data_IF_549665851029
#
_entry.id   IF_549665851029
#
_cell.length_a   1.000
_cell.length_b   1.000
_cell.length_c   1.000
_cell.angle_alpha   90.00
_cell.angle_beta   90.00
_cell.angle_gamma   90.00
#
_symmetry.space_group_name_H-M   'P 1'
#
loop_
_entity.id
_entity.type
_entity.pdbx_description
1 polymer ?
#
# COMPACT_ATOMS: atom_id res chain seq x y z
N UNK A 1 16.81 29.33 -55.32
CA UNK A 1 16.51 30.33 -55.22
C UNK A 1 14.97 31.06 -54.38
N UNK A 2 14.50 29.40 -54.06
CA UNK A 2 13.42 29.67 -53.78
C UNK A 2 13.24 29.74 -51.97
N UNK A 3 13.72 28.70 -51.17
CA UNK A 3 13.80 29.05 -49.54
C UNK A 3 14.37 30.24 -48.89
N UNK A 4 14.76 31.00 -49.94
CA UNK A 4 14.75 32.57 -49.06
C UNK A 4 14.23 33.31 -49.05
N UNK A 5 13.21 33.38 -49.84
CA UNK A 5 11.35 33.92 -49.65
C UNK A 5 10.76 33.08 -48.53
N UNK A 6 10.23 32.40 -48.31
CA UNK A 6 9.39 31.44 -47.19
C UNK A 6 10.47 32.05 -46.28
N UNK A 7 11.52 32.41 -45.66
CA UNK A 7 11.68 32.60 -44.41
C UNK A 7 11.86 33.93 -44.26
N UNK A 8 11.19 34.75 -45.19
CA UNK A 8 11.37 36.59 -44.53
C UNK A 8 9.86 36.42 -44.47
N UNK A 9 8.98 35.93 -45.30
CA UNK A 9 7.50 35.44 -45.05
C UNK A 9 7.19 35.19 -43.56
N UNK A 10 7.55 34.01 -43.26
CA UNK A 10 7.21 33.45 -41.38
C UNK A 10 7.97 35.12 -40.48
N UNK A 11 9.14 36.25 -40.96
CA UNK A 11 9.82 36.66 -39.92
C UNK A 11 9.24 37.68 -39.93
N UNK A 12 7.85 38.29 -40.75
CA UNK A 12 7.42 39.32 -40.98
C UNK A 12 5.52 39.07 -40.50
N UNK A 13 5.76 37.91 -40.33
CA UNK A 13 4.28 37.59 -39.73
C UNK A 13 4.24 37.40 -37.96
N UNK A 14 5.64 36.57 -37.69
CA UNK A 14 5.70 36.61 -36.24
C UNK A 14 6.19 38.25 -35.94
N UNK A 15 6.42 38.73 -36.84
CA UNK A 15 6.51 40.70 -36.18
C UNK A 15 5.22 41.46 -36.15
N UNK A 16 4.18 41.13 -36.77
CA UNK A 16 2.91 41.65 -36.98
C UNK A 16 2.17 40.70 -35.72
N UNK A 17 2.29 39.37 -35.15
CA UNK A 17 1.26 39.12 -34.11
C UNK A 17 2.12 39.79 -32.62
N UNK A 18 3.61 40.11 -32.66
CA UNK A 18 4.33 40.62 -31.49
C UNK A 18 3.70 42.09 -31.25
N UNK A 19 3.02 42.84 -32.05
CA UNK A 19 2.71 44.41 -31.81
C UNK A 19 1.48 44.43 -31.86
N UNK A 20 0.53 43.18 -31.94
CA UNK A 20 -0.65 43.08 -32.01
C UNK A 20 -1.51 42.43 -30.41
N UNK A 21 0.03 41.89 -29.82
CA UNK A 21 -0.41 41.77 -28.07
C UNK A 21 0.01 42.13 -27.16
N UNK A 22 0.86 43.98 -28.03
CA UNK A 22 1.43 44.51 -26.71
C UNK A 22 0.07 45.96 -26.29
N UNK A 23 -0.77 45.91 -27.27
CA UNK A 23 -1.73 46.53 -27.37
C UNK A 23 -3.02 46.55 -26.25
N UNK A 24 -3.11 45.11 -25.49
CA UNK A 24 -3.99 44.66 -24.39
C UNK A 24 -3.26 44.62 -23.43
N UNK A 25 -2.80 45.88 -23.20
CA UNK A 25 -2.52 45.97 -21.41
C UNK A 25 -3.77 46.87 -20.57
N UNK A 26 -4.24 46.01 -20.00
CA UNK A 26 -5.01 46.70 -18.85
C UNK A 26 -6.55 47.71 -19.04
N UNK A 27 -7.80 46.64 -18.80
CA UNK A 27 -8.39 47.29 -17.13
C UNK A 27 -8.20 47.01 -16.36
N UNK A 28 -8.13 47.90 -15.16
CA UNK A 28 -7.94 47.30 -13.78
C UNK A 28 -9.22 47.19 -13.34
N UNK A 29 -9.87 45.90 -12.87
CA UNK A 29 -11.26 45.79 -12.75
C UNK A 29 -11.26 46.54 -11.12
N UNK A 30 -11.53 47.74 -11.12
CA UNK A 30 -12.30 48.62 -10.17
C UNK A 30 -13.40 47.37 -9.46
N UNK A 31 -13.38 47.67 -7.93
CA UNK A 31 -14.47 46.66 -7.09
C UNK A 31 -15.12 46.35 -7.78
N UNK A 32 -15.96 45.20 -8.21
CA UNK A 32 -17.71 45.42 -8.41
C UNK A 32 -18.00 43.61 -7.91
N UNK A 33 -18.72 43.75 -6.33
CA UNK A 33 -19.48 42.75 -6.31
C UNK A 33 -19.91 41.96 -7.36
N UNK A 34 -19.71 40.55 -7.33
CA UNK A 34 -20.09 39.81 -8.12
C UNK A 34 -20.34 38.50 -7.71
N UNK A 35 -20.45 37.92 -6.88
CA UNK A 35 -21.43 36.69 -6.37
C UNK A 35 -20.89 35.71 -7.45
N UNK A 36 -20.28 35.12 -7.41
CA UNK A 36 -20.58 33.76 -8.15
C UNK A 36 -20.95 32.86 -7.57
N UNK A 37 -22.19 32.61 -7.69
CA UNK A 37 -23.27 31.62 -6.99
C UNK A 37 -23.00 30.58 -7.38
N UNK A 38 -22.65 29.16 -6.26
CA UNK A 38 -22.71 28.06 -7.03
C UNK A 38 -23.75 27.94 -8.07
N UNK A 39 -23.63 27.07 -9.40
CA UNK A 39 -24.43 26.36 -10.16
C UNK A 39 -25.45 25.87 -9.63
N UNK A 40 -26.60 26.34 -9.64
CA UNK A 40 -28.14 25.92 -9.30
C UNK A 40 -28.48 24.49 -9.71
N UNK A 41 -27.59 23.84 -9.15
CA UNK A 41 -27.83 22.32 -9.99
C UNK A 41 -28.93 22.03 -8.92
N UNK A 42 -30.36 21.83 -9.67
CA UNK A 42 -31.33 21.42 -9.07
C UNK A 42 -31.26 20.02 -8.07
N UNK A 43 -31.59 19.56 -6.86
CA UNK A 43 -31.36 18.73 -6.26
C UNK A 43 -32.12 16.74 -7.03
N UNK A 44 -32.43 17.16 -7.80
CA UNK A 44 -32.86 15.96 -8.47
C UNK A 44 -31.70 15.54 -9.50
N UNK A 45 -30.79 16.80 -10.28
CA UNK A 45 -29.61 16.77 -11.04
C UNK A 45 -28.47 16.28 -9.81
N UNK A 46 -28.15 16.81 -8.88
CA UNK A 46 -27.08 16.34 -7.98
C UNK A 46 -27.51 14.81 -7.62
N UNK A 47 -28.69 14.93 -6.94
CA UNK A 47 -29.02 13.17 -6.73
C UNK A 47 -28.90 12.24 -7.53
N UNK A 48 -29.18 12.58 -9.19
CA UNK A 48 -28.85 11.60 -9.95
C UNK A 48 -27.38 11.57 -9.96
N UNK A 49 -26.29 12.32 -10.58
CA UNK A 49 -24.90 12.72 -10.19
C UNK A 49 -24.42 12.22 -9.31
N UNK A 50 -24.75 11.79 -7.94
CA UNK A 50 -24.56 11.29 -7.21
C UNK A 50 -24.55 9.71 -7.00
N UNK A 51 -25.70 9.37 -7.63
CA UNK A 51 -25.80 7.92 -8.25
C UNK A 51 -25.35 7.62 -8.86
N UNK A 52 -24.92 7.97 -10.07
CA UNK A 52 -23.79 7.36 -11.01
C UNK A 52 -22.67 7.43 -10.72
N UNK A 53 -22.14 8.16 -9.91
CA UNK A 53 -20.95 8.33 -9.34
C UNK A 53 -20.93 7.21 -8.17
N UNK A 54 -21.67 6.58 -7.33
CA UNK A 54 -21.81 4.95 -6.76
C UNK A 54 -21.58 4.15 -7.46
N UNK A 55 -22.19 4.07 -8.53
CA UNK A 55 -22.29 3.09 -9.78
C UNK A 55 -20.96 2.90 -10.43
N UNK A 56 -20.67 3.97 -10.97
CA UNK A 56 -18.86 4.00 -12.03
C UNK A 56 -17.96 3.73 -10.57
N UNK A 57 -17.55 4.06 -9.18
CA UNK A 57 -17.37 3.78 -8.26
C UNK A 57 -17.25 2.28 -8.07
N UNK A 58 -18.21 1.46 -7.90
CA UNK A 58 -18.82 0.08 -7.91
C UNK A 58 -18.38 -0.69 -8.51
N UNK A 59 -18.23 -0.08 -10.41
CA UNK A 59 -17.71 -0.57 -11.38
C UNK A 59 -16.05 -0.56 -11.41
N UNK A 60 -15.79 0.10 -11.12
CA UNK A 60 -14.49 0.38 -10.91
C UNK A 60 -13.70 -0.40 -10.19
N UNK A 61 -14.09 -0.75 -8.88
CA UNK A 61 -13.64 -1.87 -7.97
C UNK A 61 -13.93 -3.21 -8.32
N UNK A 62 -14.81 -3.32 -9.05
CA UNK A 62 -15.27 -4.59 -10.05
C UNK A 62 -13.92 -5.25 -10.81
N UNK A 63 -13.75 -4.04 -11.67
CA UNK A 63 -12.97 -3.60 -12.72
C UNK A 63 -11.22 -4.49 -12.33
N UNK A 64 -11.21 -3.58 -10.95
CA UNK A 64 -9.96 -3.39 -10.71
C UNK A 64 -9.50 -5.11 -9.86
N UNK A 65 -10.55 -6.05 -9.36
CA UNK A 65 -10.73 -6.85 -8.93
C UNK A 65 -10.29 -7.84 -9.88
N UNK A 66 -11.28 -7.88 -11.08
CA UNK A 66 -10.92 -8.60 -12.15
C UNK A 66 -9.72 -8.84 -12.78
N UNK A 67 -9.04 -7.38 -12.91
CA UNK A 67 -7.38 -7.60 -13.36
C UNK A 67 -6.55 -7.83 -12.31
N UNK A 68 -6.43 -7.82 -11.17
CA UNK A 68 -6.21 -8.42 -9.91
C UNK A 68 -6.32 -10.02 -10.45
N UNK A 69 -7.12 -10.55 -10.85
CA UNK A 69 -7.47 -12.18 -11.30
C UNK A 69 -6.50 -12.46 -12.37
N UNK A 70 -6.77 -11.85 -13.45
CA UNK A 70 -6.23 -11.53 -14.73
C UNK A 70 -4.88 -11.77 -14.51
N UNK A 71 -3.74 -10.86 -13.88
CA UNK A 71 -2.49 -11.19 -13.41
C UNK A 71 -2.22 -12.47 -12.79
N UNK A 72 -2.99 -12.68 -11.77
CA UNK A 72 -3.02 -13.95 -10.88
C UNK A 72 -2.99 -14.78 -12.13
N UNK A 73 -3.93 -15.70 -13.23
CA UNK A 73 -3.95 -16.33 -14.27
C UNK A 73 -2.45 -16.31 -15.26
N UNK A 74 -2.34 -15.10 -15.62
CA UNK A 74 -0.87 -14.98 -16.52
C UNK A 74 0.38 -15.14 -15.71
N UNK A 75 0.64 -14.93 -14.59
CA UNK A 75 1.29 -15.71 -13.58
C UNK A 75 1.17 -16.92 -13.71
N UNK A 76 0.42 -17.89 -13.25
CA UNK A 76 -0.01 -19.10 -13.29
C UNK A 76 0.36 -19.91 -14.94
N UNK A 77 -0.06 -19.19 -15.85
CA UNK A 77 -0.02 -19.84 -17.36
C UNK A 77 1.84 -19.52 -17.72
N UNK A 78 2.47 -18.08 -17.37
CA UNK A 78 3.63 -18.22 -17.53
C UNK A 78 4.79 -19.50 -16.83
N UNK A 79 4.13 -19.91 -15.73
CA UNK A 79 5.03 -20.59 -14.74
C UNK A 79 4.14 -22.25 -15.20
N UNK A 80 3.46 -22.25 -15.91
CA UNK A 80 3.05 -23.62 -16.37
C UNK A 80 3.69 -24.13 -18.08
N UNK A 81 3.87 -22.94 -18.61
CA UNK A 81 4.81 -22.73 -20.04
C UNK A 81 5.97 -22.71 -19.62
N UNK A 82 6.68 -22.05 -18.41
CA UNK A 82 8.09 -22.26 -18.04
C UNK A 82 8.49 -23.90 -17.62
N UNK A 83 7.65 -24.03 -16.79
CA UNK A 83 7.76 -25.90 -16.63
C UNK A 83 7.56 -27.06 -18.03
N UNK A 84 6.37 -26.46 -19.25
CA UNK A 84 6.50 -27.31 -20.31
C UNK A 84 7.80 -27.02 -20.83
N UNK A 85 8.38 -25.61 -21.06
CA UNK A 85 9.97 -25.26 -21.99
C UNK A 85 10.87 -26.07 -20.75
N UNK A 86 11.02 -26.20 -19.81
CA UNK A 86 12.19 -26.72 -19.11
C UNK A 86 11.96 -28.98 -19.10
N UNK A 87 10.55 -29.36 -19.82
CA UNK A 87 10.67 -30.85 -19.83
C UNK A 87 11.15 -30.26 -21.64
N UNK A 88 11.87 -31.48 -22.22
CA UNK A 88 12.55 -31.89 -23.06
C UNK A 88 10.66 -32.00 -24.26
N UNK A 89 11.61 -30.93 -25.65
CA UNK A 89 10.17 -31.20 -26.31
C UNK A 89 9.33 -32.16 -26.49
N UNK A 90 8.11 -32.48 -26.75
CA UNK A 90 7.61 -34.01 -26.66
C UNK A 90 8.40 -34.73 -27.87
N UNK A 91 8.60 -33.82 -29.61
CA UNK A 91 9.59 -34.73 -30.15
C UNK A 91 10.60 -36.00 -29.84
N UNK A 92 11.38 -34.88 -29.11
CA UNK A 92 12.24 -35.33 -28.48
C UNK A 92 12.22 -36.67 -27.61
N UNK A 93 11.15 -36.88 -26.68
CA UNK A 93 10.58 -37.66 -25.69
C UNK A 93 10.30 -38.82 -26.41
N UNK A 94 9.53 -38.65 -27.48
CA UNK A 94 8.84 -39.45 -28.23
C UNK A 94 10.17 -40.05 -29.27
N UNK A 95 10.67 -39.56 -29.63
CA UNK A 95 12.21 -39.67 -29.88
C UNK A 95 13.18 -41.00 -29.66
N UNK A 96 13.05 -40.94 -27.82
CA UNK A 96 13.51 -41.40 -27.19
C UNK A 96 12.82 -43.02 -26.67
N UNK A 97 11.54 -42.74 -26.51
CA UNK A 97 10.36 -43.38 -26.38
C UNK A 97 10.38 -44.45 -27.74
N UNK A 98 10.24 -43.99 -28.80
CA UNK A 98 10.71 -44.50 -30.01
C UNK A 98 11.55 -45.95 -30.33
N UNK A 99 13.02 -45.13 -30.03
CA UNK A 99 14.32 -45.38 -29.86
C UNK A 99 14.48 -46.71 -28.64
N UNK A 100 13.53 -46.89 -27.69
CA UNK A 100 14.01 -47.85 -26.71
C UNK A 100 13.39 -49.49 -27.02
N UNK A 101 14.58 -50.07 -27.20
CA UNK A 101 14.19 -51.57 -27.63
C UNK A 101 13.25 -51.85 -26.54
N UNK A 102 12.39 -52.55 -27.06
CA UNK A 102 11.20 -53.38 -25.96
C UNK A 102 12.01 -54.52 -25.17
N UNK A 103 12.66 -54.37 -23.95
CA UNK A 103 12.72 -55.86 -22.92
C UNK A 103 11.80 -55.94 -22.44
N UNK A 104 11.41 -56.98 -22.04
CA UNK A 104 10.46 -57.51 -21.25
C UNK A 104 10.25 -57.22 -19.93
N UNK A 105 8.86 -56.98 -19.38
CA UNK A 105 8.60 -56.87 -17.72
C UNK A 105 9.11 -58.27 -17.10
N UNK A 106 10.05 -58.02 -16.26
CA UNK A 106 9.98 -59.04 -14.91
C UNK A 106 10.32 -58.91 -13.68
N UNK A 107 9.18 -58.73 -12.96
CA UNK A 107 9.60 -59.40 -11.43
C UNK A 107 9.25 -57.91 -10.39
N UNK A 108 8.14 -58.10 -10.04
CA UNK A 108 7.46 -57.79 -8.20
C UNK A 108 8.92 -58.48 -7.76
N UNK A 109 9.61 -57.56 -6.90
CA UNK A 109 9.42 -58.27 -5.31
C UNK A 109 9.68 -57.38 -4.41
N UNK A 110 9.53 -57.02 -2.85
CA UNK A 110 9.17 -56.19 -1.97
C UNK A 110 11.15 -55.95 -1.78
N UNK A 111 10.99 -54.37 -0.66
CA UNK A 111 11.20 -54.51 0.53
C UNK A 111 11.29 -52.78 0.90
N UNK A 112 10.84 -52.49 2.35
CA UNK A 112 11.17 -51.48 2.83
C UNK A 112 12.45 -51.72 3.48
N UNK A 113 13.43 -50.83 3.87
CA UNK A 113 13.02 -50.13 4.82
C UNK A 113 13.50 -48.32 4.95
N UNK A 114 12.67 -47.61 5.83
CA UNK A 114 12.97 -46.24 6.16
C UNK A 114 13.88 -45.99 6.96
N UNK A 115 14.30 -44.64 6.96
CA UNK A 115 14.98 -43.49 8.03
C UNK A 115 14.34 -42.54 8.25
N UNK A 116 14.29 -42.18 9.57
CA UNK A 116 14.45 -40.92 10.02
C UNK A 116 15.24 -40.09 9.75
N UNK A 117 14.63 -38.55 9.40
CA UNK A 117 15.91 -37.61 9.64
C UNK A 117 15.36 -36.39 10.37
N UNK A 118 15.69 -36.84 11.74
CA UNK A 118 15.47 -35.49 12.46
C UNK A 118 16.77 -34.59 12.09
N UNK A 119 16.70 -33.58 11.73
CA UNK A 119 17.58 -32.03 11.64
C UNK A 119 17.27 -30.78 12.31
N UNK A 120 16.99 -30.58 13.09
CA UNK A 120 17.15 -29.45 13.86
C UNK A 120 18.44 -27.89 12.70
N UNK A 121 17.63 -27.05 12.16
CA UNK A 121 18.55 -26.06 12.34
C UNK A 121 17.85 -24.57 12.90
N UNK A 122 17.81 -24.49 14.23
CA UNK A 122 17.87 -22.78 14.42
C UNK A 122 18.73 -22.20 13.12
N UNK A 123 17.95 -20.80 12.50
CA UNK A 123 18.67 -20.43 11.09
C UNK A 123 17.39 -18.96 11.31
N UNK A 124 18.05 -18.28 11.94
CA UNK A 124 17.85 -16.75 12.01
C UNK A 124 18.01 -15.96 10.51
N UNK A 125 16.41 -16.19 10.33
CA UNK A 125 15.97 -15.17 9.34
C UNK A 125 15.92 -14.30 9.64
N UNK A 126 17.04 -12.90 9.20
CA UNK A 126 17.04 -11.61 9.38
C UNK A 126 16.07 -11.61 7.91
N UNK A 127 15.18 -10.53 7.79
CA UNK A 127 14.03 -10.29 7.23
C UNK A 127 15.33 -9.29 6.14
N UNK A 128 15.42 -9.27 4.77
CA UNK A 128 16.21 -8.78 3.66
C UNK A 128 14.98 -8.03 3.47
N UNK A 129 14.94 -6.71 3.41
CA UNK A 129 14.24 -5.66 3.08
C UNK A 129 14.43 -5.86 1.64
N UNK A 130 12.97 -6.25 0.75
CA UNK A 130 13.50 -6.01 -0.85
C UNK A 130 13.90 -5.11 -1.40
N UNK A 131 14.88 -5.07 -1.80
CA UNK A 131 15.40 -3.71 -2.27
C UNK A 131 14.68 -4.05 -3.50
N UNK A 132 13.65 -2.52 -4.33
CA UNK A 132 13.33 -2.96 -5.55
C UNK A 132 13.79 -3.18 -6.50
N UNK A 133 13.43 -4.45 -7.72
CA UNK A 133 14.37 -5.21 -8.01
C UNK A 133 14.67 -4.14 -9.53
N UNK A 134 16.15 -3.76 -9.96
CA UNK A 134 15.98 -3.10 -10.94
C UNK A 134 15.13 -3.00 -12.03
N UNK A 135 14.28 -1.53 -12.57
CA UNK A 135 13.73 -1.71 -13.41
C UNK A 135 14.28 -1.83 -15.01
N UNK A 136 13.56 -2.33 -15.84
CA UNK A 136 14.59 -3.17 -16.70
C UNK A 136 14.49 -1.69 -18.01
N UNK A 137 15.80 -2.02 -18.25
CA UNK A 137 16.15 -0.95 -19.63
C UNK A 137 15.49 -0.74 -20.41
N UNK A 138 15.37 0.61 -20.53
CA UNK A 138 14.58 1.59 -21.73
C UNK A 138 13.80 2.27 -20.95
N UNK A 139 13.38 3.48 -20.46
CA UNK A 139 12.68 4.84 -21.04
C UNK A 139 13.68 5.71 -20.60
N UNK A 140 13.36 6.67 -22.03
CA UNK A 140 14.40 7.70 -22.13
C UNK A 140 13.99 8.54 -21.12
N UNK A 141 14.93 8.93 -19.51
CA UNK A 141 14.87 10.16 -18.79
C UNK A 141 13.58 10.46 -18.13
N UNK A 142 13.10 9.51 -17.23
CA UNK A 142 12.56 10.18 -16.15
C UNK A 142 13.23 11.25 -15.06
N UNK A 143 12.50 12.46 -15.45
CA UNK A 143 13.07 13.61 -14.81
C UNK A 143 12.34 13.69 -13.43
N UNK A 144 12.69 13.43 -12.12
CA UNK A 144 12.09 13.77 -11.06
C UNK A 144 12.30 15.77 -10.99
N UNK A 145 11.42 16.47 -11.31
CA UNK A 145 11.78 18.06 -10.51
C UNK A 145 11.22 17.99 -9.11
N UNK A 146 12.50 17.38 -8.39
CA UNK A 146 12.02 18.02 -6.66
C UNK A 146 12.56 19.47 -6.41
N UNK A 147 12.29 20.47 -5.83
CA UNK A 147 12.20 21.49 -5.32
C UNK A 147 13.22 20.91 -3.83
N UNK A 148 14.00 21.69 -3.85
CA UNK A 148 15.86 21.01 -2.78
C UNK A 148 15.04 21.75 -1.52
N UNK A 149 14.61 22.62 -1.74
CA UNK A 149 13.89 22.77 -0.31
C UNK A 149 12.65 22.06 0.28
N UNK A 150 11.85 21.43 -0.49
CA UNK A 150 10.52 20.35 -0.47
C UNK A 150 10.99 19.09 0.46
N UNK A 151 11.85 18.52 0.23
CA UNK A 151 12.70 17.53 0.83
C UNK A 151 13.47 17.50 2.59
N UNK A 152 13.81 18.86 3.15
CA UNK A 152 13.54 19.13 4.23
C UNK A 152 12.26 19.59 5.07
N UNK A 153 11.14 20.46 4.57
CA UNK A 153 10.03 20.33 4.86
C UNK A 153 9.26 19.20 4.82
N UNK A 154 9.10 17.95 3.97
CA UNK A 154 8.44 17.24 3.80
C UNK A 154 9.42 16.19 4.84
N UNK A 155 10.28 16.27 5.16
CA UNK A 155 11.15 15.48 6.48
C UNK A 155 10.81 16.13 8.15
N UNK A 156 10.58 17.17 7.69
CA UNK A 156 9.82 18.26 9.24
C UNK A 156 8.22 17.44 9.42
N UNK A 157 7.73 17.87 8.22
CA UNK A 157 6.38 17.43 8.22
C UNK A 157 5.92 15.86 8.97
N UNK A 158 6.49 15.06 8.16
CA UNK A 158 7.38 13.65 8.58
C UNK A 158 6.88 13.30 9.73
N UNK A 159 8.08 13.94 10.46
CA UNK A 159 8.66 14.05 11.71
C UNK A 159 8.08 14.61 12.75
N UNK A 160 7.19 15.78 12.43
CA UNK A 160 6.26 16.20 13.56
C UNK A 160 5.11 15.40 12.94
N UNK A 161 4.55 14.32 12.23
CA UNK A 161 3.73 13.39 12.02
C UNK A 161 3.82 12.14 12.47
N UNK A 162 5.30 11.71 12.78
CA UNK A 162 5.77 11.03 13.85
C UNK A 162 5.53 11.18 15.11
N UNK A 163 6.23 12.24 15.69
CA UNK A 163 6.21 12.75 16.78
C UNK A 163 4.40 12.59 17.59
N UNK A 164 4.10 13.37 16.53
CA UNK A 164 1.99 13.52 16.92
C UNK A 164 1.82 11.91 17.17
N UNK A 165 1.74 11.16 16.26
CA UNK A 165 1.27 9.72 16.52
C UNK A 165 2.31 9.17 17.41
N UNK A 166 3.86 9.37 17.69
CA UNK A 166 4.09 8.75 18.53
C UNK A 166 3.52 9.26 20.51
N UNK A 167 3.27 10.56 20.40
CA UNK A 167 3.10 11.04 21.43
C UNK A 167 1.88 10.73 22.28
N UNK A 168 0.96 10.71 21.16
CA UNK A 168 -0.93 10.24 21.30
C UNK A 168 -1.20 8.68 21.57
N UNK A 169 -0.39 7.88 20.56
CA UNK A 169 -0.67 6.14 20.98
C UNK A 169 0.54 5.43 20.94
N UNK A 170 2.05 5.99 21.35
CA UNK A 170 2.86 5.07 21.85
C UNK A 170 3.80 5.58 22.97
N UNK A 171 3.86 7.12 23.26
CA UNK A 171 4.22 7.78 24.18
C UNK A 171 3.86 7.14 25.41
N UNK A 172 4.58 7.95 26.95
CA UNK A 172 4.42 7.94 27.83
C UNK A 172 3.26 7.95 28.58
N UNK A 173 2.48 7.40 28.79
CA UNK A 173 0.94 7.39 29.47
C UNK A 173 0.10 6.87 28.76
N UNK A 174 -0.02 6.54 27.19
CA UNK A 174 -0.36 5.80 26.61
C UNK A 174 -1.09 4.26 26.96
N UNK A 175 -2.56 4.70 26.89
CA UNK A 175 -3.34 3.18 27.07
C UNK A 175 -3.20 2.33 26.12
N UNK A 176 -2.33 2.54 24.96
CA UNK A 176 -2.01 1.22 23.99
C UNK A 176 -0.85 0.30 24.65
N UNK A 177 -1.51 -0.95 24.96
CA UNK A 177 -0.61 -1.82 25.24
C UNK A 177 0.85 -2.48 23.43
N UNK A 178 1.97 -2.79 24.31
CA UNK A 178 2.68 -3.30 23.18
C UNK A 178 2.37 -3.98 22.30
N UNK A 179 2.67 -4.60 20.90
CA UNK A 179 2.24 -5.85 20.40
C UNK A 179 3.33 -7.05 20.77
N UNK A 180 4.27 -7.07 21.87
CA UNK A 180 4.84 -7.99 22.56
C UNK A 180 4.01 -8.46 23.61
N UNK A 181 3.10 -7.71 24.64
CA UNK A 181 2.37 -7.64 25.62
C UNK A 181 1.26 -8.32 25.12
N UNK A 182 0.44 -7.70 24.27
CA UNK A 182 -0.63 -8.17 23.41
C UNK A 182 -0.43 -9.59 23.06
N UNK A 183 0.45 -10.23 22.42
CA UNK A 183 0.51 -11.34 21.93
C UNK A 183 0.91 -12.26 22.99
N UNK A 184 1.35 -11.95 23.96
CA UNK A 184 2.22 -12.33 25.06
C UNK A 184 1.56 -14.09 25.46
N UNK A 185 2.32 -14.92 26.13
CA UNK A 185 1.38 -16.67 26.50
C UNK A 185 0.81 -15.85 27.73
N UNK A 186 0.92 -14.98 28.58
CA UNK A 186 0.12 -14.44 29.59
C UNK A 186 -1.10 -14.43 29.48
N UNK A 187 -1.19 -12.92 28.15
CA UNK A 187 -2.34 -12.59 27.92
C UNK A 187 -2.93 -13.91 26.86
N UNK A 188 -2.56 -14.69 26.71
CA UNK A 188 -3.20 -15.37 25.99
C UNK A 188 -3.83 -17.04 26.46
N UNK A 189 -3.09 -16.61 28.35
CA UNK A 189 -3.69 -17.58 28.86
C UNK A 189 -4.78 -17.26 29.83
N UNK A 190 -5.04 -15.62 29.59
CA UNK A 190 -6.16 -15.03 31.02
C UNK A 190 -6.58 -15.09 30.66
N UNK A 191 -7.99 -15.04 31.54
CA UNK A 191 -9.32 -15.44 30.90
C UNK A 191 -10.21 -14.35 30.77
N UNK A 192 -9.45 -13.17 30.97
CA UNK A 192 -9.72 -11.71 30.49
C UNK A 192 -8.97 -11.37 29.57
N UNK A 193 -9.14 -11.60 28.39
CA UNK A 193 -8.03 -10.75 27.11
C UNK A 193 -8.04 -9.21 27.59
N UNK A 194 -6.42 -8.92 27.71
CA UNK A 194 -5.98 -7.52 27.73
C UNK A 194 -6.43 -6.63 26.04
N UNK A 195 -6.93 -5.64 26.32
CA UNK A 195 -7.19 -4.79 24.81
C UNK A 195 -6.13 -4.19 24.43
N UNK A 196 -5.83 -4.09 22.71
CA UNK A 196 -4.57 -3.39 22.42
C UNK A 196 -4.48 -2.24 22.33
N UNK A 197 -5.61 -0.89 22.92
CA UNK A 197 -5.86 0.04 23.43
C UNK A 197 -6.65 -0.56 24.48
N UNK A 198 -6.40 0.36 25.49
CA UNK A 198 -7.86 0.83 26.63
C UNK A 198 -7.98 2.04 26.62
N UNK A 199 -9.86 2.45 26.52
CA UNK A 199 -9.72 3.72 26.20
C UNK A 199 -10.09 4.95 27.74
N UNK A 200 -10.13 4.12 28.55
CA UNK A 200 -9.90 4.20 30.40
C UNK A 200 -9.10 4.17 30.85
N UNK A 201 -8.23 4.75 31.81
CA UNK A 201 -7.29 4.33 32.37
C UNK A 201 -7.81 3.90 33.95
N UNK A 202 -7.69 2.08 33.77
CA UNK A 202 -8.24 1.39 35.10
C UNK A 202 -7.17 1.67 36.28
N UNK A 203 -6.29 2.50 36.25
CA UNK A 203 -5.39 2.96 37.66
C UNK A 203 -6.42 4.50 38.19
N UNK A 204 -7.54 5.01 37.18
CA UNK A 204 -7.87 5.86 38.15
C UNK A 204 -8.70 5.49 39.27
N UNK A 205 -8.37 6.60 40.53
CA UNK A 205 -9.26 6.17 41.33
C UNK A 205 -8.79 4.81 42.43
N UNK A 206 -7.96 4.29 41.78
CA UNK A 206 -6.96 3.28 42.93
C UNK A 206 -7.03 3.52 44.28
N UNK A 207 -6.30 5.16 44.30
CA UNK A 207 -5.93 5.30 45.38
C UNK A 207 -7.12 6.13 46.28
N UNK A 208 -8.23 6.26 45.86
CA UNK A 208 -9.14 6.74 45.97
C UNK A 208 -10.12 4.98 47.33
N UNK A 209 -9.95 4.38 46.18
CA UNK A 209 -10.95 3.07 46.92
C UNK A 209 -9.27 2.34 47.69
N UNK A 210 -8.28 2.33 47.56
CA UNK A 210 -7.23 2.29 49.13
C UNK A 210 -7.61 2.58 49.60
N UNK A 211 -7.85 4.22 49.66
CA UNK A 211 -8.21 4.85 51.36
C UNK A 211 -9.44 4.48 51.54
N UNK A 212 -10.43 4.16 50.94
CA UNK A 212 -11.81 3.67 51.02
C UNK A 212 -11.28 2.00 52.17
N UNK A 213 -11.25 1.46 51.06
CA UNK A 213 -10.64 -0.04 51.83
C UNK A 213 -9.96 0.15 53.17
N UNK A 214 -9.13 1.20 53.28
CA UNK A 214 -8.24 1.29 54.62
C UNK A 214 -8.92 1.77 55.77
N UNK A 215 -9.82 3.07 55.33
CA UNK A 215 -10.70 3.77 56.01
C UNK A 215 -12.17 2.50 57.03
N UNK A 216 -12.40 1.63 56.02
CA UNK A 216 -13.83 1.35 56.52
C UNK A 216 -12.86 -0.33 57.04
N UNK A 217 -11.69 -0.79 57.14
CA UNK A 217 -11.18 -1.28 58.13
C UNK A 217 -10.80 -0.67 59.16
N UNK A 218 -10.15 0.60 59.51
CA UNK A 218 -10.30 1.59 60.70
C UNK A 218 -11.07 1.13 61.23
N UNK A 219 -12.78 1.71 60.44
CA UNK A 219 -13.91 1.79 61.38
C UNK A 219 -14.72 0.70 61.84
N UNK A 220 -14.13 -0.71 61.23
CA UNK A 220 -14.60 -1.56 61.48
C UNK A 220 -13.73 -2.14 63.39
N UNK A 221 -12.73 -2.18 63.18
CA UNK A 221 -11.43 -2.56 64.25
C UNK A 221 -12.08 -1.22 65.12
N UNK A 222 -12.72 -0.18 65.16
CA UNK A 222 -12.67 0.64 66.22
C UNK A 222 -14.12 0.60 66.64
N UNK A 223 -15.01 -0.08 65.88
CA UNK A 223 -16.97 -0.23 66.05
C UNK A 223 -16.91 -1.59 67.00
N UNK A 224 -15.62 -2.66 67.34
CA UNK A 224 -15.55 -4.13 68.08
C UNK A 224 -14.66 -3.50 68.85
#
# INVERSE_FOLDING_TARGET
MVRRRRKQQEEEEEKEEEVAAAAAVVPSPAASDGEDAPEELSFGAAAAAAESERQLAGEAARRHRELLKEKRRRRQELFVEQKRRKLLPEALLQELAAGRPEKPAAAERDKQPGNKSEKQSEGRVLKQVKQDKARGARSKGNYTAMHLKDQSLTGLHQQTAKDFVYSHLYGPGTNRTSANEFFSLANKKDPVKKAAVQFVDKSWGLEKKQKATKFKKHWISRKM
#
